data_IF_007380441165
#
_entry.id   IF_007380441165
#
_cell.length_a   1.000
_cell.length_b   1.000
_cell.length_c   1.000
_cell.angle_alpha   90.00
_cell.angle_beta   90.00
_cell.angle_gamma   90.00
#
_symmetry.space_group_name_H-M   'P 1'
#
loop_
_entity.id
_entity.type
_entity.pdbx_description
1 polymer ?
#
# COMPACT_ATOMS: atom_id res chain seq x y z
N UNK A 1 -3.90 -13.92 -27.06
CA UNK A 1 -4.67 -12.79 -26.01
C UNK A 1 -3.98 -11.63 -25.56
N UNK A 2 -4.47 -10.63 -25.48
CA UNK A 2 -3.96 -9.12 -25.14
C UNK A 2 -3.76 -9.02 -23.33
N UNK A 3 -2.56 -8.95 -23.27
CA UNK A 3 -1.88 -8.99 -21.71
C UNK A 3 -2.74 -7.87 -20.81
N UNK A 4 -3.55 -7.29 -21.07
CA UNK A 4 -4.71 -6.45 -20.94
C UNK A 4 -5.50 -6.57 -20.13
N UNK A 5 -6.04 -8.26 -20.84
CA UNK A 5 -7.14 -8.66 -20.18
C UNK A 5 -7.40 -9.63 -18.76
N UNK A 6 -5.57 -10.60 -18.93
CA UNK A 6 -5.42 -10.81 -17.93
C UNK A 6 -5.55 -9.99 -16.52
N UNK A 7 -4.86 -8.98 -16.46
CA UNK A 7 -4.76 -8.08 -15.59
C UNK A 7 -6.25 -7.55 -14.92
N UNK A 8 -6.89 -7.55 -15.90
CA UNK A 8 -8.52 -6.40 -15.63
C UNK A 8 -8.84 -7.84 -15.08
N UNK A 9 -9.17 -8.86 -15.51
CA UNK A 9 -10.11 -10.04 -15.10
C UNK A 9 -9.02 -10.51 -13.52
N UNK A 10 -8.12 -10.43 -13.29
CA UNK A 10 -7.36 -10.52 -12.00
C UNK A 10 -7.95 -9.64 -11.07
N UNK A 11 -7.87 -8.39 -11.42
CA UNK A 11 -8.31 -6.93 -11.03
C UNK A 11 -9.83 -6.83 -10.78
N UNK A 12 -10.75 -7.64 -11.32
CA UNK A 12 -12.01 -7.77 -10.65
C UNK A 12 -12.26 -8.63 -10.33
N UNK A 13 -11.79 -9.57 -10.69
CA UNK A 13 -12.21 -11.19 -9.37
C UNK A 13 -11.76 -10.73 -7.71
N UNK A 14 -10.63 -10.38 -7.85
CA UNK A 14 -10.19 -10.46 -6.87
C UNK A 14 -9.35 -9.29 -5.95
N UNK A 15 -8.97 -7.84 -6.42
CA UNK A 15 -8.70 -6.79 -6.03
C UNK A 15 -10.14 -5.93 -5.55
N UNK A 16 -11.10 -6.04 -6.36
CA UNK A 16 -12.77 -5.79 -7.06
C UNK A 16 -12.99 -5.83 -4.94
N UNK A 17 -12.74 -6.90 -4.89
CA UNK A 17 -13.55 -7.36 -3.23
C UNK A 17 -12.73 -6.48 -2.16
N UNK A 18 -11.77 -5.96 -2.26
CA UNK A 18 -10.99 -5.54 -0.99
C UNK A 18 -10.79 -3.52 -1.09
N UNK A 19 -11.55 -3.52 -2.36
CA UNK A 19 -11.31 -2.23 -2.39
C UNK A 19 -11.59 -0.82 -1.27
N UNK A 20 -12.69 -1.46 -0.11
CA UNK A 20 -12.99 -0.64 0.81
C UNK A 20 -11.90 -0.30 1.89
N UNK A 21 -10.96 -1.24 1.78
CA UNK A 21 -9.73 -1.07 2.75
C UNK A 21 -8.70 -0.13 1.94
N UNK A 22 -8.59 -0.27 0.20
CA UNK A 22 -7.90 0.44 -0.72
C UNK A 22 -8.19 1.93 -0.31
N UNK A 23 -9.47 1.69 -0.71
CA UNK A 23 -10.16 3.32 -0.58
C UNK A 23 -9.78 4.20 0.56
N UNK A 24 -9.98 3.56 1.81
CA UNK A 24 -9.72 4.26 2.77
C UNK A 24 -8.21 4.11 3.17
N UNK A 25 -7.34 3.79 2.77
CA UNK A 25 -5.71 4.07 2.66
C UNK A 25 -5.58 5.07 2.32
N UNK A 26 -6.23 4.85 0.52
CA UNK A 26 -5.97 6.14 -0.07
C UNK A 26 -6.45 7.58 0.31
N UNK A 27 -7.66 7.44 1.36
CA UNK A 27 -8.18 8.85 1.95
C UNK A 27 -7.18 9.22 3.29
N UNK A 28 -6.09 8.30 4.23
CA UNK A 28 -5.40 8.78 4.49
C UNK A 28 -4.10 9.19 3.95
N UNK A 29 -3.67 8.67 2.95
CA UNK A 29 -2.37 9.28 2.36
C UNK A 29 -2.70 10.51 1.97
N UNK A 30 -4.05 11.14 1.75
CA UNK A 30 -4.17 12.53 1.36
C UNK A 30 -4.06 13.32 2.48
N UNK A 31 -4.13 12.76 3.73
CA UNK A 31 -3.66 13.17 5.03
C UNK A 31 -2.59 13.48 5.30
N UNK A 32 -1.75 12.32 4.86
CA UNK A 32 -0.32 12.33 4.81
C UNK A 32 0.33 13.62 4.04
N UNK A 33 -0.12 13.43 2.95
CA UNK A 33 -0.05 14.85 1.50
C UNK A 33 -0.19 15.91 2.60
N UNK A 34 -1.39 16.07 2.56
CA UNK A 34 -1.55 17.85 3.37
C UNK A 34 -0.54 17.75 4.63
N UNK A 35 -0.20 16.87 5.44
CA UNK A 35 0.74 16.66 6.31
C UNK A 35 2.08 17.02 6.22
N UNK A 36 2.66 16.68 4.69
CA UNK A 36 3.82 16.75 4.45
C UNK A 36 3.78 18.13 3.66
N UNK A 37 2.91 18.99 2.75
CA UNK A 37 2.94 20.04 2.65
C UNK A 37 2.67 21.40 3.79
N UNK A 38 2.05 20.80 4.61
CA UNK A 38 1.77 21.96 5.70
C UNK A 38 3.70 22.34 6.92
N UNK A 39 4.29 21.06 6.76
CA UNK A 39 5.63 21.01 7.08
C UNK A 39 6.23 21.43 6.12
N UNK A 40 6.24 21.53 5.33
CA UNK A 40 7.36 22.40 4.33
C UNK A 40 6.74 24.25 4.38
N UNK A 41 5.69 23.99 4.46
CA UNK A 41 5.04 25.93 4.50
C UNK A 41 5.52 26.00 6.03
N UNK A 42 5.80 25.40 7.04
CA UNK A 42 6.38 25.45 8.56
C UNK A 42 7.50 26.10 8.58
N UNK A 43 8.18 25.52 7.35
CA UNK A 43 9.94 25.89 7.28
C UNK A 43 10.05 27.24 7.27
N UNK A 44 9.53 28.30 6.07
CA UNK A 44 9.70 29.52 5.96
C UNK A 44 9.01 30.34 7.22
N UNK A 45 8.05 30.02 8.02
CA UNK A 45 7.79 30.85 9.40
C UNK A 45 9.34 30.38 10.45
N UNK A 46 9.78 29.41 10.42
CA UNK A 46 10.47 28.70 11.60
C UNK A 46 11.74 29.87 11.34
N UNK A 47 12.47 29.63 9.61
CA UNK A 47 13.31 30.42 9.34
C UNK A 47 13.91 32.37 9.64
N UNK A 48 12.39 32.59 9.10
CA UNK A 48 11.93 33.78 9.26
C UNK A 48 11.43 34.22 10.70
N UNK A 49 10.91 33.83 11.69
CA UNK A 49 10.14 34.62 12.85
C UNK A 49 11.08 34.09 13.84
N UNK A 50 11.61 33.05 14.05
CA UNK A 50 12.87 32.40 14.75
C UNK A 50 14.05 32.83 14.92
N UNK A 51 14.73 33.02 13.44
CA UNK A 51 16.03 33.64 13.17
C UNK A 51 16.20 35.22 13.15
N UNK A 52 15.80 35.57 12.21
CA UNK A 52 15.14 37.20 11.92
C UNK A 52 14.64 37.73 12.85
N UNK A 53 13.78 37.43 13.09
CA UNK A 53 12.89 38.96 14.40
C UNK A 53 12.54 38.48 15.60
N UNK A 54 13.03 37.21 15.69
CA UNK A 54 13.74 36.83 16.95
C UNK A 54 12.69 37.24 17.94
N UNK A 55 11.36 37.06 17.36
CA UNK A 55 10.09 36.92 18.69
C UNK A 55 9.51 36.11 19.27
N UNK A 56 9.93 36.08 20.86
CA UNK A 56 10.01 35.17 22.04
C UNK A 56 8.54 34.49 21.96
N UNK A 57 7.43 34.79 21.46
CA UNK A 57 6.49 34.14 21.25
C UNK A 57 6.73 33.04 20.36
N UNK A 58 6.71 33.26 19.20
CA UNK A 58 7.01 32.03 18.10
C UNK A 58 7.69 31.72 18.16
N UNK A 59 9.22 31.53 18.91
CA UNK A 59 9.96 30.46 19.70
C UNK A 59 9.31 29.34 20.32
N UNK A 60 7.77 29.14 21.18
CA UNK A 60 7.17 28.13 21.44
C UNK A 60 6.38 27.41 20.62
N UNK A 61 5.32 28.54 19.48
CA UNK A 61 4.38 28.17 19.10
C UNK A 61 4.98 27.34 17.61
N UNK A 62 6.35 27.66 17.33
CA UNK A 62 6.42 26.71 15.66
C UNK A 62 6.69 25.02 15.93
N UNK A 63 7.44 24.86 17.32
CA UNK A 63 8.18 24.17 17.72
C UNK A 63 7.01 22.91 17.48
N UNK A 64 6.37 23.15 18.59
CA UNK A 64 4.89 23.11 18.52
C UNK A 64 3.67 22.85 17.82
N UNK A 65 3.53 23.39 16.70
CA UNK A 65 2.94 23.05 15.58
C UNK A 65 4.22 21.92 14.34
N UNK A 66 5.17 22.32 14.46
CA UNK A 66 5.88 21.30 13.78
C UNK A 66 5.28 19.71 14.49
N UNK A 67 5.86 19.14 15.54
CA UNK A 67 5.73 18.13 16.86
C UNK A 67 4.10 17.64 16.19
N UNK A 68 3.20 18.60 16.22
CA UNK A 68 1.90 18.30 15.89
C UNK A 68 1.73 17.64 14.38
N UNK A 69 2.44 18.43 13.82
CA UNK A 69 2.40 18.21 12.10
C UNK A 69 3.17 16.79 11.83
N UNK A 70 4.02 16.42 12.38
CA UNK A 70 4.95 15.51 12.58
C UNK A 70 4.10 14.15 12.68
N UNK A 71 3.43 13.96 14.10
CA UNK A 71 2.50 13.17 14.69
C UNK A 71 1.75 12.67 13.88
N UNK A 72 0.77 14.41 13.35
CA UNK A 72 -0.63 13.58 12.85
C UNK A 72 0.10 12.95 11.35
N UNK A 73 1.03 13.01 10.49
CA UNK A 73 1.83 12.46 9.22
C UNK A 73 2.45 11.19 9.75
N UNK A 74 2.93 11.24 10.76
CA UNK A 74 3.11 9.78 11.34
C UNK A 74 2.31 8.69 11.46
N UNK A 75 1.09 9.38 12.07
CA UNK A 75 -0.14 8.23 12.18
C UNK A 75 -1.00 7.82 11.15
N UNK A 76 -1.23 8.78 10.19
CA UNK A 76 -1.90 8.68 9.10
C UNK A 76 -1.34 7.66 8.10
N UNK A 77 0.27 7.95 7.84
CA UNK A 77 1.14 6.96 7.31
C UNK A 77 1.12 5.73 8.17
N UNK A 78 1.23 5.64 9.68
CA UNK A 78 1.43 3.81 9.67
C UNK A 78 -0.53 3.09 9.55
N UNK A 79 -1.48 3.83 9.76
CA UNK A 79 -2.67 3.24 9.53
C UNK A 79 -2.93 2.79 8.32
N UNK A 80 -2.74 3.87 7.22
CA UNK A 80 -2.50 3.49 5.79
C UNK A 80 -1.80 1.97 4.92
N UNK A 81 -0.44 2.49 5.55
CA UNK A 81 0.75 1.66 5.13
C UNK A 81 0.04 -0.30 5.94
N UNK A 82 -0.94 0.27 7.43
CA UNK A 82 -1.10 -1.00 7.68
C UNK A 82 -2.53 -2.03 7.03
N UNK A 83 -3.47 -1.10 6.61
CA UNK A 83 -4.92 -0.99 6.05
C UNK A 83 -4.51 -1.64 4.02
N UNK A 84 -3.11 -1.01 3.67
CA UNK A 84 -2.74 -1.83 2.64
C UNK A 84 -2.54 -2.84 2.63
N UNK A 85 -0.86 -3.02 3.82
CA UNK A 85 -0.72 -4.74 3.81
C UNK A 85 -1.97 -5.85 4.28
N UNK A 86 -3.25 -5.37 5.07
CA UNK A 86 -4.41 -5.94 4.88
C UNK A 86 -4.68 -7.09 3.72
N UNK A 87 -5.04 -5.25 3.03
CA UNK A 87 -5.36 -5.83 1.60
C UNK A 87 -5.11 -6.72 0.91
N UNK A 88 -3.76 -6.40 0.78
CA UNK A 88 -2.55 -6.96 -0.14
C UNK A 88 -2.83 -8.16 0.15
N UNK A 89 -2.50 -8.82 1.18
CA UNK A 89 -2.24 -10.13 1.79
C UNK A 89 -3.92 -10.69 1.72
N UNK A 90 -4.88 -10.15 2.11
CA UNK A 90 -6.43 -11.13 1.31
C UNK A 90 -6.31 -11.05 0.01
N UNK A 91 -6.01 -10.49 -0.57
CA UNK A 91 -5.75 -10.71 -2.21
C UNK A 91 -4.85 -11.65 -2.11
N UNK A 92 -3.69 -12.27 -2.26
CA UNK A 92 -2.94 -13.05 -1.65
C UNK A 92 -3.46 -14.19 -1.49
N UNK A 93 -4.53 -14.28 -0.35
CA UNK A 93 -4.95 -15.30 0.36
C UNK A 93 -5.76 -16.20 -0.34
N UNK A 94 -6.72 -15.06 -1.42
CA UNK A 94 -7.80 -15.53 -2.55
C UNK A 94 -7.24 -16.35 -3.27
N UNK A 95 -6.22 -15.75 -3.92
CA UNK A 95 -5.58 -16.35 -5.13
C UNK A 95 -4.59 -17.67 -4.85
N UNK A 96 -4.20 -17.81 -3.65
CA UNK A 96 -3.63 -19.15 -3.30
C UNK A 96 -4.56 -19.99 -3.01
N UNK A 97 -5.36 -19.92 -2.10
CA UNK A 97 -6.79 -20.40 -2.32
C UNK A 97 -7.42 -21.22 -2.95
N UNK A 98 -7.58 -20.59 -4.38
CA UNK A 98 -8.10 -20.60 -5.61
C UNK A 98 -7.27 -21.76 -6.77
N UNK A 99 -5.71 -21.19 -6.49
CA UNK A 99 -4.68 -22.23 -6.76
C UNK A 99 -4.59 -23.65 -6.43
N UNK A 100 -4.58 -23.64 -5.07
CA UNK A 100 -4.71 -24.69 -4.02
C UNK A 100 -5.91 -25.88 -4.29
N UNK A 101 -6.96 -24.78 -4.55
CA UNK A 101 -8.31 -25.61 -4.85
C UNK A 101 -8.35 -26.58 -6.35
N UNK A 102 -7.35 -25.73 -6.81
CA UNK A 102 -7.50 -26.09 -8.50
C UNK A 102 -6.36 -27.32 -8.38
N UNK A 103 -5.05 -27.48 -7.92
CA UNK A 103 -4.16 -28.43 -7.67
C UNK A 103 -5.10 -29.37 -6.88
N UNK A 104 -5.88 -29.37 -5.83
CA UNK A 104 -6.45 -30.76 -5.34
C UNK A 104 -7.12 -31.15 -5.74
N UNK A 105 -8.25 -30.45 -6.98
CA UNK A 105 -8.76 -31.24 -7.85
C UNK A 105 -8.11 -31.91 -8.95
N UNK A 106 -6.59 -31.91 -9.34
CA UNK A 106 -5.81 -32.06 -10.55
C UNK A 106 -6.34 -34.17 -10.42
N UNK A 107 -5.95 -34.41 -11.18
CA UNK A 107 -5.90 -36.43 -11.60
C UNK A 107 -4.51 -36.32 -11.19
N UNK A 108 -4.43 -37.37 -10.53
CA UNK A 108 -3.30 -38.38 -9.88
C UNK A 108 -2.07 -38.41 -11.38
N UNK A 109 -2.62 -38.96 -12.44
CA UNK A 109 -2.02 -38.61 -13.26
C UNK A 109 -1.07 -37.80 -13.85
N UNK A 110 -1.96 -36.34 -13.80
CA UNK A 110 -1.70 -34.74 -14.47
C UNK A 110 -0.63 -34.44 -12.93
N UNK A 111 -0.77 -34.68 -11.90
CA UNK A 111 0.19 -34.44 -10.69
C UNK A 111 1.51 -35.27 -10.90
N UNK A 112 1.52 -36.54 -10.78
CA UNK A 112 2.87 -37.37 -11.06
C UNK A 112 3.65 -36.86 -12.59
N UNK A 113 3.23 -36.43 -13.22
CA UNK A 113 4.08 -36.18 -14.18
C UNK A 113 4.86 -34.86 -14.72
N UNK A 114 4.10 -34.03 -12.99
CA UNK A 114 4.82 -32.85 -12.81
C UNK A 114 5.76 -32.91 -11.53
N UNK A 115 6.80 -32.43 -11.31
CA UNK A 115 7.61 -32.06 -10.12
C UNK A 115 6.55 -31.52 -9.46
N UNK A 116 6.51 -32.04 -8.05
CA UNK A 116 5.85 -31.30 -7.03
C UNK A 116 6.42 -30.13 -6.77
N UNK A 117 7.93 -29.89 -6.70
CA UNK A 117 8.56 -28.67 -5.96
C UNK A 117 7.92 -27.55 -7.13
N UNK A 118 7.71 -27.58 -8.59
CA UNK A 118 7.49 -26.86 -9.25
C UNK A 118 5.62 -26.29 -9.25
N UNK A 119 4.83 -27.04 -8.14
CA UNK A 119 3.62 -26.77 -7.80
C UNK A 119 3.90 -25.65 -6.62
N UNK A 120 4.06 -26.16 -6.11
CA UNK A 120 5.08 -25.47 -4.62
C UNK A 120 5.36 -23.87 -5.08
N UNK A 121 6.40 -23.90 -5.97
CA UNK A 121 7.20 -22.71 -6.43
C UNK A 121 5.81 -21.44 -7.16
N UNK A 122 4.71 -22.80 -7.47
CA UNK A 122 3.82 -21.48 -8.46
C UNK A 122 3.08 -20.82 -7.68
N UNK A 123 2.38 -21.84 -6.17
CA UNK A 123 1.91 -21.78 -5.12
C UNK A 123 2.04 -20.64 -4.22
N UNK A 124 3.87 -20.34 -4.02
CA UNK A 124 4.82 -19.64 -3.27
C UNK A 124 5.30 -18.30 -4.16
N UNK A 125 5.69 -18.79 -4.97
CA UNK A 125 6.41 -17.57 -6.04
C UNK A 125 5.90 -16.94 -6.78
N UNK A 126 4.38 -17.30 -7.47
CA UNK A 126 4.59 -16.77 -8.65
C UNK A 126 3.05 -15.96 -8.10
N UNK A 127 2.39 -16.85 -7.29
CA UNK A 127 1.06 -15.59 -6.17
C UNK A 127 1.55 -14.64 -5.64
N UNK A 128 3.10 -14.90 -4.94
CA UNK A 128 3.54 -13.83 -4.27
C UNK A 128 3.71 -12.63 -4.96
N UNK A 129 4.34 -12.69 -6.37
CA UNK A 129 4.77 -12.19 -7.30
C UNK A 129 3.67 -11.36 -8.27
N UNK A 130 2.53 -12.22 -8.69
CA UNK A 130 1.74 -11.19 -9.03
C UNK A 130 0.65 -10.36 -7.68
N UNK A 131 0.79 -11.08 -6.62
CA UNK A 131 -0.16 -9.72 -5.92
C UNK A 131 0.66 -8.76 -5.15
N UNK A 132 2.26 -8.86 -4.92
CA UNK A 132 3.16 -7.62 -5.35
C UNK A 132 2.99 -6.85 -6.41
N UNK A 133 3.21 -7.13 -7.77
CA UNK A 133 2.59 -6.53 -8.47
C UNK A 133 0.91 -5.95 -8.30
N UNK A 134 0.26 -6.00 -8.01
CA UNK A 134 -0.98 -5.70 -7.75
C UNK A 134 -1.20 -4.97 -6.86
N UNK A 135 -0.66 -5.05 -5.60
CA UNK A 135 -0.74 -4.42 -4.47
C UNK A 135 0.58 -3.49 -4.07
N UNK A 136 1.60 -3.94 -4.57
CA UNK A 136 2.46 -2.67 -4.27
C UNK A 136 2.40 -1.80 -5.66
N UNK A 137 2.40 -2.51 -6.68
CA UNK A 137 2.54 -1.45 -7.80
C UNK A 137 1.87 -0.71 -7.95
N UNK A 138 0.37 -0.93 -7.49
CA UNK A 138 -0.95 0.25 -7.80
C UNK A 138 -0.73 0.91 -6.57
N UNK A 139 -0.07 0.13 -5.17
CA UNK A 139 -0.32 1.34 -4.25
C UNK A 139 0.94 2.66 -4.31
N UNK A 140 1.84 1.79 -5.00
CA UNK A 140 3.73 3.27 -5.61
C UNK A 140 2.91 3.76 -6.43
N UNK A 141 2.00 3.41 -7.34
CA UNK A 141 1.50 4.67 -8.55
C UNK A 141 0.65 5.12 -7.62
N UNK A 142 -0.18 4.94 -6.88
CA UNK A 142 -1.13 5.88 -5.91
C UNK A 142 -0.60 6.59 -4.93
N UNK A 143 0.42 6.77 -4.47
CA UNK A 143 1.26 7.23 -3.26
C UNK A 143 1.99 8.23 -3.99
N UNK A 144 3.03 7.88 -5.27
CA UNK A 144 3.96 8.47 -5.71
C UNK A 144 3.46 9.38 -6.68
N UNK A 145 2.09 9.28 -7.06
CA UNK A 145 1.38 10.57 -7.89
C UNK A 145 0.97 11.54 -6.96
N UNK A 146 0.91 11.37 -5.34
CA UNK A 146 0.22 12.66 -4.44
C UNK A 146 1.44 12.70 -4.08
#
# INVERSE_FOLDING_TARGET
>A
MKKTYIIKRLFKTYTKKHLNKIIFAVFLSIFVAASTSAIAWLLDPAIKKIFIEKDKTFIFLIPIAIIIAFASKGYSLFFARKLMIIASQDVTRDIQIDVLKSVLNLDTQSLESKNSGKFISHLTYDVGLLTNMISIGLLNLIKDTL
#
